data_IF_438707705064
#
_entry.id   IF_438707705064
#
_cell.length_a   1.000
_cell.length_b   1.000
_cell.length_c   1.000
_cell.angle_alpha   90.00
_cell.angle_beta   90.00
_cell.angle_gamma   90.00
#
_symmetry.space_group_name_H-M   'P 1'
#
loop_
_entity.id
_entity.type
_entity.pdbx_description
1 polymer ?
#
# COMPACT_ATOMS: atom_id res chain seq x y z
N UNK A 1 5.10 15.51 -7.28
CA UNK A 1 3.26 15.44 -6.66
C UNK A 1 3.47 14.28 -6.07
N UNK A 2 2.17 13.49 -5.53
CA UNK A 2 2.62 12.78 -4.72
C UNK A 2 3.78 12.24 -3.35
N UNK A 3 4.14 13.18 -3.08
CA UNK A 3 5.53 12.71 -2.11
C UNK A 3 5.23 11.71 -1.36
N UNK A 4 3.76 11.47 -0.69
CA UNK A 4 3.40 10.59 0.69
C UNK A 4 3.21 9.65 0.13
N UNK A 5 2.77 9.28 -0.87
CA UNK A 5 2.82 8.06 -1.85
C UNK A 5 3.75 7.65 -1.88
N UNK A 6 4.85 8.34 -2.45
CA UNK A 6 6.56 7.45 -2.77
C UNK A 6 6.73 7.30 -1.20
N UNK A 7 6.76 8.11 -0.26
CA UNK A 7 7.18 7.72 1.20
C UNK A 7 6.58 6.24 1.79
N UNK A 8 5.25 6.61 1.50
CA UNK A 8 4.57 4.86 1.67
C UNK A 8 5.21 4.05 1.22
N UNK A 9 5.34 4.01 -0.20
CA UNK A 9 5.85 2.55 -1.28
C UNK A 9 7.23 2.44 -0.76
N UNK A 10 8.13 3.50 -0.44
CA UNK A 10 9.39 3.42 0.35
C UNK A 10 9.08 2.06 1.52
N UNK A 11 8.38 2.77 2.12
CA UNK A 11 8.25 2.17 3.88
C UNK A 11 7.84 0.84 3.66
N UNK A 12 6.64 0.58 2.91
CA UNK A 12 6.18 -0.55 2.19
C UNK A 12 6.73 -1.99 1.86
N UNK A 13 7.97 -1.40 0.60
CA UNK A 13 9.45 -2.01 0.71
C UNK A 13 10.20 -2.29 1.22
N UNK A 14 9.93 -1.89 2.86
CA UNK A 14 10.72 -1.94 3.63
C UNK A 14 10.25 -3.14 4.63
N UNK A 15 8.99 -2.68 4.51
CA UNK A 15 8.13 -3.91 5.58
C UNK A 15 7.94 -5.12 5.05
N UNK A 16 7.94 -5.47 3.85
CA UNK A 16 8.05 -6.29 2.87
C UNK A 16 9.32 -7.22 3.14
N UNK A 17 10.70 -6.68 3.35
CA UNK A 17 11.69 -7.15 3.20
C UNK A 17 11.93 -7.40 4.82
N UNK A 18 11.52 -6.97 5.71
CA UNK A 18 11.60 -7.12 6.88
C UNK A 18 10.72 -8.57 7.09
N UNK A 19 9.81 -8.95 7.26
CA UNK A 19 8.74 -9.84 6.65
C UNK A 19 9.24 -11.20 6.17
N UNK A 20 9.85 -11.25 4.47
CA UNK A 20 10.61 -11.90 3.86
C UNK A 20 11.87 -12.34 4.17
N UNK A 21 12.32 -11.57 4.72
CA UNK A 21 13.99 -11.75 6.03
C UNK A 21 13.80 -12.27 6.98
N UNK A 22 12.85 -12.16 7.65
CA UNK A 22 12.89 -12.81 8.87
C UNK A 22 12.10 -14.54 8.55
N UNK A 23 11.37 -14.63 7.56
CA UNK A 23 10.90 -15.64 7.16
C UNK A 23 11.87 -16.81 6.68
N UNK A 24 12.68 -15.84 5.78
CA UNK A 24 14.08 -16.58 5.27
C UNK A 24 14.86 -17.14 6.34
N UNK A 25 15.28 -16.36 7.22
CA UNK A 25 16.17 -16.69 8.34
C UNK A 25 15.93 -17.81 9.19
N UNK A 26 14.41 -18.18 9.34
CA UNK A 26 13.82 -18.65 10.43
C UNK A 26 13.74 -20.47 9.83
N UNK A 27 12.88 -20.30 8.12
CA UNK A 27 12.77 -21.39 7.89
C UNK A 27 13.92 -22.07 6.68
N UNK A 28 14.56 -20.84 5.94
CA UNK A 28 15.47 -20.81 5.20
C UNK A 28 14.93 -22.05 3.97
N UNK A 29 15.97 -22.98 3.41
CA UNK A 29 15.20 -23.36 1.97
C UNK A 29 13.60 -24.59 2.62
N UNK A 30 13.03 -24.28 3.79
CA UNK A 30 12.03 -24.77 3.60
C UNK A 30 10.69 -23.82 3.88
N UNK A 31 11.53 -22.31 3.57
CA UNK A 31 10.35 -21.59 3.50
C UNK A 31 8.76 -21.73 2.56
N UNK A 32 8.97 -22.97 1.59
CA UNK A 32 8.52 -23.10 0.79
C UNK A 32 7.17 -23.31 0.61
N UNK A 33 7.57 -24.52 2.23
CA UNK A 33 6.20 -25.39 2.79
C UNK A 33 5.09 -23.74 3.74
N UNK A 34 5.87 -23.01 4.16
CA UNK A 34 5.07 -22.03 4.54
C UNK A 34 3.71 -21.31 3.91
N UNK A 35 3.06 -21.67 3.77
CA UNK A 35 2.64 -21.29 2.20
C UNK A 35 1.70 -20.05 2.81
N UNK A 36 1.04 -19.85 4.30
CA UNK A 36 0.26 -18.83 4.73
C UNK A 36 0.99 -17.36 4.76
N UNK A 37 2.54 -17.71 5.38
CA UNK A 37 3.34 -16.83 5.10
C UNK A 37 4.13 -16.05 4.54
N UNK A 38 3.94 -16.82 2.56
CA UNK A 38 4.19 -16.66 1.26
C UNK A 38 3.12 -15.57 0.81
N UNK A 39 1.69 -16.11 1.12
CA UNK A 39 0.59 -15.44 0.62
C UNK A 39 0.56 -14.08 1.79
N UNK A 40 0.65 -14.06 2.69
CA UNK A 40 1.50 -12.66 3.72
C UNK A 40 2.09 -11.41 2.92
N UNK A 41 2.69 -12.55 2.45
CA UNK A 41 4.15 -11.63 1.74
C UNK A 41 3.80 -11.30 0.23
N UNK A 42 3.51 -11.89 0.01
CA UNK A 42 2.75 -11.81 -1.49
C UNK A 42 2.02 -10.40 -1.31
N UNK A 43 0.64 -10.57 -0.61
CA UNK A 43 -0.46 -9.64 -0.56
C UNK A 43 0.31 -8.33 -0.70
N UNK A 44 1.47 -8.27 0.76
CA UNK A 44 2.15 -7.01 0.92
C UNK A 44 2.79 -6.04 -1.07
N UNK A 45 3.38 -7.44 -2.01
CA UNK A 45 4.38 -7.40 -2.60
C UNK A 45 2.92 -6.77 -3.97
N UNK A 46 1.84 -7.26 -3.91
CA UNK A 46 0.99 -6.69 -5.08
C UNK A 46 0.58 -5.60 -4.61
N UNK A 47 0.21 -4.97 -3.01
CA UNK A 47 -0.54 -3.72 -2.98
C UNK A 47 0.98 -2.49 -3.02
N UNK A 48 2.01 -3.06 -3.34
CA UNK A 48 3.20 -2.65 -3.35
C UNK A 48 3.29 -1.82 -5.03
N UNK A 49 3.13 -3.01 -5.79
CA UNK A 49 2.77 -2.79 -7.42
C UNK A 49 2.14 -2.34 -7.79
N UNK A 50 0.49 -2.43 -7.56
CA UNK A 50 -0.32 -1.36 -7.50
C UNK A 50 -0.17 -0.04 -7.28
N UNK A 51 0.19 0.23 -6.02
CA UNK A 51 0.40 1.57 -5.66
C UNK A 51 1.47 2.31 -6.05
N UNK A 52 2.41 1.48 -6.53
CA UNK A 52 3.92 2.28 -7.25
C UNK A 52 3.29 2.51 -8.70
N UNK A 53 2.98 1.34 -9.65
CA UNK A 53 2.30 1.70 -10.96
C UNK A 53 1.25 2.54 -10.94
N UNK A 54 0.33 2.61 -9.63
CA UNK A 54 -0.65 4.01 -10.13
C UNK A 54 -0.12 5.55 -9.69
N UNK A 55 1.19 5.66 -9.02
CA UNK A 55 1.63 6.97 -8.26
C UNK A 55 2.30 7.46 -9.63
N UNK A 56 3.04 6.19 -10.31
CA UNK A 56 4.08 6.86 -11.31
C UNK A 56 3.04 7.66 -12.52
N UNK A 57 2.07 6.02 -12.66
CA UNK A 57 1.23 6.68 -13.81
C UNK A 57 0.61 8.15 -14.02
N UNK A 58 0.15 8.28 -12.37
CA UNK A 58 -0.18 9.74 -12.39
C UNK A 58 0.74 10.62 -12.18
N UNK A 59 1.78 10.68 -11.77
CA UNK A 59 2.64 11.21 -11.86
C UNK A 59 3.43 11.97 -13.70
N UNK A 60 2.99 10.62 -14.20
CA UNK A 60 3.65 10.47 -15.44
C UNK A 60 2.61 12.01 -16.89
N UNK A 61 1.49 11.12 -16.28
CA UNK A 61 0.32 12.49 -17.30
C UNK A 61 0.24 13.53 -16.17
N UNK A 62 0.03 14.14 -14.75
CA UNK A 62 -0.11 14.78 -14.30
C UNK A 62 -0.04 16.59 -14.78
N UNK A 63 1.33 16.59 -15.27
CA UNK A 63 1.70 18.18 -15.79
C UNK A 63 0.77 18.19 -17.40
N UNK A 64 0.18 17.11 -17.93
CA UNK A 64 -0.57 16.72 -19.12
C UNK A 64 -2.02 18.00 -18.48
N UNK A 65 -2.34 17.44 -17.39
CA UNK A 65 -4.30 17.49 -17.18
C UNK A 65 -4.09 18.75 -16.91
N UNK A 66 -5.57 19.14 -17.34
CA UNK A 66 -6.60 20.56 -16.92
C UNK A 66 -6.26 20.60 -15.27
N UNK A 67 -6.86 21.23 -14.27
CA UNK A 67 -6.50 21.54 -13.10
C UNK A 67 -7.63 20.41 -12.63
N UNK A 68 -8.49 20.30 -12.80
CA UNK A 68 -9.96 19.57 -12.27
C UNK A 68 -10.09 18.13 -12.38
N UNK A 69 -8.66 17.98 -13.77
CA UNK A 69 -8.30 16.21 -13.65
C UNK A 69 -6.98 16.17 -12.91
N UNK A 70 -6.16 16.76 -12.39
CA UNK A 70 -5.34 16.91 -11.70
C UNK A 70 -5.99 16.81 -10.21
N UNK A 71 -6.84 17.25 -9.65
CA UNK A 71 -7.52 17.36 -8.54
C UNK A 71 -8.34 15.85 -8.19
N UNK A 72 -8.95 14.94 -9.28
CA UNK A 72 -9.40 13.76 -9.75
C UNK A 72 -8.49 12.75 -9.43
N UNK A 73 -7.01 12.54 -9.99
CA UNK A 73 -6.17 12.49 -10.07
C UNK A 73 -5.48 12.72 -8.42
N UNK A 74 -5.10 13.28 -7.51
CA UNK A 74 -4.97 13.26 -6.64
C UNK A 74 -5.67 12.65 -5.47
N UNK A 75 -7.48 12.86 -5.69
CA UNK A 75 -8.08 11.97 -4.74
C UNK A 75 -7.77 9.90 -5.14
N UNK A 76 -7.76 9.65 -6.17
CA UNK A 76 -7.83 8.90 -6.56
C UNK A 76 -6.58 8.13 -5.94
N UNK A 77 -5.54 8.62 -6.26
CA UNK A 77 -3.77 8.09 -5.63
C UNK A 77 -3.65 8.43 -4.15
N UNK A 78 -4.50 9.37 -3.56
CA UNK A 78 -4.97 9.31 -1.78
C UNK A 78 -5.72 8.45 -1.49
N UNK A 79 -6.92 7.82 -2.56
CA UNK A 79 -7.33 6.63 -1.67
C UNK A 79 -6.88 5.19 -2.59
N UNK A 80 -6.15 5.13 -3.41
CA UNK A 80 -5.22 3.95 -3.52
C UNK A 80 -4.16 4.16 -2.50
N UNK A 81 -3.48 4.70 -2.24
CA UNK A 81 -2.82 4.71 -1.16
C UNK A 81 -3.25 4.43 0.22
N UNK A 82 -4.25 4.83 1.12
CA UNK A 82 -4.62 4.64 2.29
C UNK A 82 -5.64 3.63 2.10
N UNK A 83 -6.01 2.98 1.12
CA UNK A 83 -6.82 1.30 1.09
C UNK A 83 -5.03 0.17 0.92
N UNK A 84 -4.16 0.75 -0.06
CA UNK A 84 -2.95 -0.47 -0.25
C UNK A 84 -2.24 -0.18 1.22
N UNK A 85 -2.20 0.84 2.13
CA UNK A 85 -1.28 0.98 3.85
C UNK A 85 -2.61 -0.36 4.20
N UNK A 86 -3.40 -0.22 4.31
CA UNK A 86 -4.70 -1.06 4.95
C UNK A 86 -4.33 -2.24 4.99
N UNK A 87 -4.28 -2.81 3.46
CA UNK A 87 -4.49 -3.96 3.28
C UNK A 87 -2.68 -4.79 3.49
N UNK A 88 -1.72 -3.65 3.08
CA UNK A 88 -0.79 -4.45 3.55
C UNK A 88 -0.13 -4.33 4.52
N UNK A 89 -0.30 -3.46 5.63
CA UNK A 89 -0.64 -3.68 6.85
C UNK A 89 -0.99 -4.85 8.28
N UNK A 90 -2.31 -4.90 7.24
CA UNK A 90 -2.98 -6.13 7.66
C UNK A 90 -2.47 -7.44 7.09
N UNK A 91 -1.80 -7.81 5.93
CA UNK A 91 -1.07 -9.00 5.39
C UNK A 91 0.19 -8.46 6.42
N UNK A 92 0.62 -8.06 6.47
CA UNK A 92 2.05 -7.94 7.11
C UNK A 92 1.59 -8.52 8.70
N UNK A 93 0.94 -7.93 9.11
CA UNK A 93 0.45 -8.25 10.46
C UNK A 93 0.37 -9.80 10.80
N UNK A 94 -0.48 -10.26 9.68
CA UNK A 94 -0.59 -12.09 9.93
C UNK A 94 0.69 -12.40 9.51
N UNK A 95 1.14 -11.97 8.43
CA UNK A 95 2.93 -13.04 8.47
C UNK A 95 3.43 -12.50 9.49
N UNK A 96 3.80 -11.92 10.67
CA UNK A 96 4.52 -11.25 11.71
C UNK A 96 4.06 -12.46 12.84
N UNK A 97 2.30 -12.95 12.58
CA UNK A 97 1.88 -13.85 13.81
C UNK A 97 2.00 -15.19 13.31
N UNK A 98 2.64 -15.48 12.14
CA UNK A 98 2.44 -17.15 11.90
C UNK A 98 4.14 -17.10 11.61
N UNK A 99 4.69 -16.58 12.17
CA UNK A 99 6.46 -16.75 12.14
C UNK A 99 6.97 -16.36 13.58
N UNK A 100 6.33 -15.58 14.45
CA UNK A 100 7.41 -15.39 15.54
C UNK A 100 6.08 -15.15 16.53
N UNK A 101 6.88 -15.25 17.97
CA UNK A 101 6.33 -14.82 19.34
C UNK A 101 7.09 -14.04 20.08
N UNK A 102 6.38 -13.75 21.11
CA UNK A 102 7.22 -12.74 22.26
C UNK A 102 7.73 -11.64 21.80
N UNK A 103 9.38 -11.34 22.11
CA UNK A 103 9.96 -9.87 22.06
C UNK A 103 10.07 -9.38 20.28
N UNK A 104 10.16 -11.00 20.00
CA UNK A 104 10.61 -10.51 18.11
C UNK A 104 8.88 -10.18 17.73
N UNK A 105 8.27 -10.70 17.91
CA UNK A 105 6.68 -10.60 17.26
C UNK A 105 6.73 -9.36 17.58
N UNK A 106 6.71 -8.74 18.66
CA UNK A 106 6.41 -7.44 19.09
C UNK A 106 7.16 -6.21 18.46
N UNK A 107 8.35 -6.77 18.28
CA UNK A 107 9.09 -5.20 17.05
C UNK A 107 9.22 -5.56 16.21
N UNK A 108 8.40 -6.98 15.55
CA UNK A 108 7.90 -6.88 14.05
C UNK A 108 6.73 -6.07 13.77
N UNK A 109 5.64 -6.62 15.12
CA UNK A 109 4.12 -5.32 15.07
C UNK A 109 4.49 -4.14 15.32
N UNK A 110 5.42 -3.64 15.77
CA UNK A 110 5.95 -2.16 15.95
C UNK A 110 6.27 -1.45 14.19
N UNK A 111 7.41 -2.66 13.91
CA UNK A 111 7.50 -2.30 12.83
C UNK A 111 6.72 -1.93 11.68
N UNK A 112 5.53 -3.04 11.14
CA UNK A 112 4.66 -3.19 10.29
C UNK A 112 3.94 -1.86 10.87
N UNK A 113 3.29 -1.28 12.05
CA UNK A 113 2.70 0.30 12.75
C UNK A 113 3.55 1.00 12.36
N UNK A 114 4.63 1.20 12.07
CA UNK A 114 5.49 2.22 11.45
C UNK A 114 5.79 2.26 9.89
N UNK A 115 5.89 0.90 9.28
CA UNK A 115 5.79 0.88 7.75
C UNK A 115 4.65 1.32 7.01
N UNK A 116 3.49 0.83 7.60
CA UNK A 116 1.98 1.11 7.41
C UNK A 116 1.55 2.19 7.36
N UNK A 117 1.98 2.81 8.18
CA UNK A 117 1.51 4.00 8.10
C UNK A 117 1.61 5.41 6.91
N UNK A 118 -0.14 5.69 6.64
CA UNK A 118 -0.04 6.74 5.69
C UNK A 118 -0.99 8.03 6.24
N UNK A 119 -0.90 9.24 6.27
CA UNK A 119 -1.60 10.32 6.56
C UNK A 119 -2.49 10.69 5.15
N UNK A 120 -3.89 10.01 5.80
CA UNK A 120 -5.14 10.15 4.72
C UNK A 120 -6.02 10.97 5.30
N UNK A 121 -5.78 12.31 5.74
CA UNK A 121 -6.58 13.55 6.10
C UNK A 121 -7.45 13.57 4.60
N UNK A 122 -8.22 14.08 4.96
CA UNK A 122 -9.52 14.41 3.54
C UNK A 122 -9.69 13.22 3.09
N UNK A 123 -9.63 11.92 3.26
CA UNK A 123 -9.77 10.71 2.23
C UNK A 123 -11.33 11.14 2.58
N UNK A 124 -12.54 11.59 3.23
CA UNK A 124 -14.06 11.30 2.85
C UNK A 124 -14.28 12.30 1.91
N UNK A 125 -13.68 13.48 1.84
CA UNK A 125 -13.69 14.37 0.51
C UNK A 125 -13.11 14.07 -0.82
N UNK A 126 -11.88 12.95 -0.33
CA UNK A 126 -11.45 12.87 -1.37
C UNK A 126 -12.23 11.36 -2.21
N UNK A 127 -13.31 10.96 -1.97
CA UNK A 127 -13.83 10.04 -2.22
C UNK A 127 -15.19 10.62 -2.80
N UNK A 128 -15.87 11.25 -1.79
CA UNK A 128 -17.07 12.65 -2.67
C UNK A 128 -16.89 13.19 -3.72
N UNK A 129 -15.29 13.33 -3.88
CA UNK A 129 -14.83 14.33 -4.69
C UNK A 129 -15.12 13.58 -6.58
N UNK A 130 -14.62 11.77 -6.05
CA UNK A 130 -14.51 10.66 -7.37
C UNK A 130 -16.15 11.00 -7.58
N UNK A 131 -16.28 10.56 -6.00
CA UNK A 131 -17.83 9.91 -6.43
C UNK A 131 -18.56 10.52 -7.72
N UNK A 132 -18.83 12.18 -7.28
CA UNK A 132 -19.77 13.03 -7.68
C UNK A 132 -18.84 13.25 -9.43
N UNK A 133 -17.64 13.08 -9.52
CA UNK A 133 -17.40 13.17 -10.90
C UNK A 133 -17.74 12.49 -11.92
N UNK A 134 -17.67 10.80 -11.38
CA UNK A 134 -18.00 9.95 -11.69
C UNK A 134 -19.82 9.55 -12.37
N UNK A 135 -20.58 10.28 -10.99
CA UNK A 135 -21.92 10.20 -11.20
C UNK A 135 -22.15 11.35 -12.61
N UNK A 136 -21.27 12.07 -12.81
CA UNK A 136 -21.64 13.44 -13.78
C UNK A 136 -21.52 12.81 -14.97
N UNK A 137 -19.91 12.31 -15.09
CA UNK A 137 -19.35 11.61 -16.35
C UNK A 137 -20.04 10.49 -16.86
N UNK A 138 -20.34 9.56 -16.02
CA UNK A 138 -21.31 8.51 -16.26
C UNK A 138 -20.03 7.38 -16.86
N UNK A 139 -18.80 7.12 -16.61
CA UNK A 139 -17.83 6.70 -16.86
C UNK A 139 -17.07 6.01 -16.04
N UNK A 140 -15.89 5.62 -16.80
CA UNK A 140 -14.58 6.04 -15.70
C UNK A 140 -13.61 6.82 -15.88
N UNK A 141 -13.10 7.86 -14.99
CA UNK A 141 -12.65 9.08 -15.24
C UNK A 141 -11.27 9.27 -15.63
N UNK A 142 -10.76 8.64 -16.00
CA UNK A 142 -8.95 8.11 -16.42
C UNK A 142 -8.46 7.55 -17.91
N UNK A 143 -9.60 7.95 -18.99
CA UNK A 143 -10.00 7.30 -19.54
C UNK A 143 -8.82 7.94 -21.05
#
# INVERSE_FOLDING_TARGET
PFIHEKTLIANLKTLFLILAGVGVQKFMDKIEREQEMLMAAADVAIQIFALESSVLRAEKSFSSFSERKQELLKAAVKICAFNTAEIAGTAARKGAFYIEEGDTLTMMLSGVRRFSKYDATGLLAAKRLLSDAASEEEKYLFD
#
